data_IF_733706553774
#
_entry.id   IF_733706553774
#
_cell.length_a   1.000
_cell.length_b   1.000
_cell.length_c   1.000
_cell.angle_alpha   90.00
_cell.angle_beta   90.00
_cell.angle_gamma   90.00
#
_symmetry.space_group_name_H-M   'P 1'
#
loop_
_entity.id
_entity.type
_entity.pdbx_description
1 polymer ?
2 non-polymer ?
3 non-polymer ?
4 water ?
#
# COMPACT_ATOMS: atom_id res chain seq x y z
N UNK A 2 3.16 18.24 7.66
CA UNK A 2 2.12 17.34 7.09
C UNK A 2 2.73 16.42 6.02
N UNK A 3 2.00 15.37 5.62
CA UNK A 3 2.53 14.51 4.59
C UNK A 3 2.10 15.02 3.21
N UNK A 4 3.10 15.15 2.34
CA UNK A 4 2.89 15.59 0.96
C UNK A 4 3.16 14.36 0.10
N UNK A 5 2.32 14.14 -0.90
CA UNK A 5 2.46 12.96 -1.76
C UNK A 5 3.44 13.27 -2.90
N UNK A 6 4.52 12.51 -2.98
CA UNK A 6 5.51 12.64 -4.05
C UNK A 6 4.94 12.07 -5.38
N UNK A 7 5.39 12.62 -6.51
CA UNK A 7 4.90 12.18 -7.80
C UNK A 7 6.04 11.78 -8.75
N UNK A 8 5.67 10.97 -9.73
CA UNK A 8 6.60 10.37 -10.67
C UNK A 8 7.61 11.40 -11.20
N UNK A 9 8.88 11.04 -11.11
CA UNK A 9 9.97 11.97 -11.42
C UNK A 9 10.81 12.21 -10.17
N UNK A 10 10.18 12.02 -9.00
CA UNK A 10 10.90 12.07 -7.73
C UNK A 10 11.66 10.77 -7.52
N UNK A 11 12.97 10.85 -7.32
CA UNK A 11 13.81 9.66 -7.21
C UNK A 11 13.51 8.83 -5.96
N UNK A 12 12.94 9.43 -4.93
CA UNK A 12 12.60 8.65 -3.70
C UNK A 12 11.52 7.58 -3.94
N UNK A 13 10.75 7.72 -5.01
CA UNK A 13 9.75 6.70 -5.40
C UNK A 13 10.42 5.44 -6.00
N UNK A 14 11.72 5.55 -6.30
CA UNK A 14 12.50 4.49 -6.88
C UNK A 14 13.50 3.87 -5.90
N UNK A 15 13.66 4.44 -4.70
CA UNK A 15 14.58 3.87 -3.71
C UNK A 15 13.82 2.81 -2.95
N UNK A 16 14.44 1.65 -2.73
CA UNK A 16 13.75 0.60 -1.98
C UNK A 16 13.60 0.99 -0.51
N UNK A 17 12.52 0.53 0.11
CA UNK A 17 12.24 0.88 1.49
C UNK A 17 12.81 -0.15 2.44
N UNK A 18 13.15 0.33 3.62
CA UNK A 18 13.75 -0.46 4.67
C UNK A 18 12.76 -0.97 5.71
N UNK A 19 13.05 -2.16 6.25
CA UNK A 19 12.31 -2.76 7.35
C UNK A 19 12.20 -1.83 8.54
N UNK A 20 11.04 -1.86 9.18
CA UNK A 20 10.69 -1.06 10.35
C UNK A 20 10.89 -1.94 11.58
N UNK A 21 11.51 -1.40 12.64
CA UNK A 21 11.40 -1.97 13.99
C UNK A 21 10.13 -1.36 14.63
N UNK A 22 9.13 -2.19 14.90
CA UNK A 22 7.82 -1.68 15.32
C UNK A 22 7.81 -0.90 16.64
N UNK A 23 7.20 0.29 16.62
CA UNK A 23 6.90 1.05 17.85
C UNK A 23 5.45 1.50 17.77
N UNK A 24 4.64 1.12 18.75
CA UNK A 24 3.19 1.31 18.68
C UNK A 24 2.78 2.78 18.53
N UNK A 25 3.36 3.63 19.37
CA UNK A 25 3.09 5.08 19.36
C UNK A 25 3.52 5.76 18.03
N UNK A 26 4.74 5.47 17.57
CA UNK A 26 5.21 6.01 16.30
C UNK A 26 4.38 5.55 15.06
N UNK A 27 4.03 4.25 15.03
CA UNK A 27 3.21 3.70 13.96
C UNK A 27 1.83 4.31 13.98
N UNK A 28 1.32 4.58 15.19
CA UNK A 28 0.03 5.27 15.35
C UNK A 28 0.01 6.65 14.67
N UNK A 29 1.09 7.40 14.87
CA UNK A 29 1.26 8.73 14.29
C UNK A 29 1.37 8.63 12.77
N UNK A 30 2.26 7.74 12.30
CA UNK A 30 2.42 7.53 10.88
C UNK A 30 1.07 7.11 10.23
N UNK A 31 0.40 6.14 10.84
CA UNK A 31 -0.91 5.68 10.39
C UNK A 31 -1.92 6.84 10.21
N UNK A 32 -2.04 7.70 11.25
CA UNK A 32 -2.94 8.84 11.21
C UNK A 32 -2.63 9.76 10.03
N UNK A 33 -1.35 10.04 9.82
CA UNK A 33 -0.96 10.95 8.74
C UNK A 33 -1.11 10.34 7.35
N UNK A 34 -0.82 9.04 7.24
CA UNK A 34 -0.99 8.35 5.95
C UNK A 34 -2.45 8.28 5.56
N UNK A 35 -3.29 7.87 6.50
CA UNK A 35 -4.73 7.82 6.27
C UNK A 35 -5.27 9.18 5.83
N UNK A 36 -4.85 10.25 6.53
CA UNK A 36 -5.28 11.59 6.18
C UNK A 36 -4.93 11.93 4.75
N UNK A 37 -3.69 11.68 4.37
CA UNK A 37 -3.21 11.97 3.01
C UNK A 37 -3.98 11.13 1.97
N UNK A 38 -4.12 9.83 2.27
CA UNK A 38 -4.86 8.92 1.37
C UNK A 38 -6.27 9.37 1.13
N UNK A 39 -7.01 9.57 2.22
CA UNK A 39 -8.41 9.94 2.14
C UNK A 39 -8.65 11.32 1.59
N UNK A 40 -7.76 12.28 1.88
CA UNK A 40 -7.89 13.64 1.35
C UNK A 40 -7.90 13.62 -0.17
N UNK A 41 -7.25 12.62 -0.79
CA UNK A 41 -7.24 12.51 -2.24
C UNK A 41 -8.05 11.33 -2.81
N UNK A 42 -8.98 10.82 -2.00
CA UNK A 42 -9.89 9.73 -2.36
C UNK A 42 -9.19 8.43 -2.80
N UNK A 43 -8.05 8.11 -2.19
CA UNK A 43 -7.33 6.89 -2.46
C UNK A 43 -7.83 5.78 -1.58
N UNK A 44 -7.47 4.54 -1.92
CA UNK A 44 -7.82 3.36 -1.10
C UNK A 44 -6.56 2.57 -0.66
N UNK A 45 -5.38 3.06 -1.05
CA UNK A 45 -4.10 2.56 -0.55
C UNK A 45 -3.05 3.64 -0.58
N UNK A 46 -2.00 3.43 0.23
CA UNK A 46 -0.86 4.33 0.24
C UNK A 46 0.36 3.63 0.85
N UNK A 47 1.54 3.94 0.31
CA UNK A 47 2.79 3.39 0.82
C UNK A 47 3.62 4.54 1.36
N UNK A 48 4.38 4.29 2.42
CA UNK A 48 5.21 5.33 3.06
C UNK A 48 6.12 6.11 2.09
N UNK A 49 6.80 5.44 1.12
CA UNK A 49 7.67 6.18 0.16
C UNK A 49 6.92 7.25 -0.64
N UNK A 50 5.62 7.08 -0.87
CA UNK A 50 4.80 8.11 -1.52
C UNK A 50 4.72 9.39 -0.73
N UNK A 51 4.95 9.34 0.59
CA UNK A 51 4.99 10.55 1.40
C UNK A 51 6.42 10.84 1.87
N UNK A 52 7.42 10.38 1.12
CA UNK A 52 8.85 10.64 1.47
C UNK A 52 9.46 9.86 2.63
N UNK A 53 8.85 8.73 2.99
CA UNK A 53 9.36 7.91 4.10
C UNK A 53 9.68 6.52 3.58
N UNK A 54 10.97 6.21 3.36
CA UNK A 54 11.31 4.92 2.70
C UNK A 54 11.45 3.79 3.71
N UNK A 55 10.32 3.51 4.36
CA UNK A 55 10.18 2.46 5.34
C UNK A 55 9.02 1.58 4.89
N UNK A 56 9.08 0.31 5.29
CA UNK A 56 8.16 -0.68 4.73
C UNK A 56 6.82 -0.70 5.48
N UNK A 57 6.00 0.29 5.15
CA UNK A 57 4.69 0.52 5.77
C UNK A 57 3.70 0.90 4.67
N UNK A 58 2.58 0.22 4.69
CA UNK A 58 1.43 0.59 3.82
C UNK A 58 0.13 0.70 4.63
N UNK A 59 -0.81 1.43 4.03
CA UNK A 59 -2.20 1.49 4.54
C UNK A 59 -3.14 1.07 3.41
N UNK A 60 -4.22 0.38 3.78
CA UNK A 60 -5.22 -0.13 2.82
C UNK A 60 -6.61 0.21 3.40
N UNK A 61 -7.35 1.04 2.68
CA UNK A 61 -8.69 1.43 3.10
C UNK A 61 -9.58 0.22 3.20
N UNK A 62 -10.46 0.22 4.19
CA UNK A 62 -11.65 -0.63 4.15
C UNK A 62 -12.83 0.04 4.87
N UNK A 63 -13.30 1.11 4.25
CA UNK A 63 -14.39 1.92 4.77
C UNK A 63 -15.66 1.21 4.36
N UNK A 64 -16.63 1.12 5.27
CA UNK A 64 -17.88 0.40 5.03
C UNK A 64 -19.04 1.26 5.54
N UNK A 65 -20.25 1.00 5.05
CA UNK A 65 -21.45 1.64 5.59
C UNK A 65 -21.60 1.22 7.06
N UNK A 66 -21.33 -0.05 7.38
CA UNK A 66 -21.62 -0.56 8.74
C UNK A 66 -20.70 0.08 9.82
N UNK A 67 -19.40 0.22 9.55
CA UNK A 67 -18.43 0.65 10.55
C UNK A 67 -17.76 1.97 10.31
N UNK A 68 -18.04 2.61 9.18
CA UNK A 68 -17.48 3.90 8.84
C UNK A 68 -16.06 3.81 8.28
N UNK A 69 -15.35 4.93 8.34
CA UNK A 69 -14.01 4.99 7.77
C UNK A 69 -13.07 4.09 8.59
N UNK A 70 -12.30 3.26 7.90
CA UNK A 70 -11.29 2.41 8.55
C UNK A 70 -10.23 2.07 7.51
N UNK A 71 -8.99 1.87 7.97
CA UNK A 71 -7.91 1.41 7.09
C UNK A 71 -6.99 0.48 7.90
N UNK A 72 -6.46 -0.53 7.22
CA UNK A 72 -5.51 -1.47 7.78
C UNK A 72 -4.13 -0.88 7.68
N UNK A 73 -3.39 -0.92 8.80
CA UNK A 73 -1.94 -0.71 8.78
C UNK A 73 -1.22 -2.04 8.57
N UNK A 74 -0.24 -2.04 7.67
CA UNK A 74 0.55 -3.23 7.43
C UNK A 74 1.99 -2.82 7.46
N UNK A 75 2.66 -3.24 8.51
CA UNK A 75 4.08 -2.95 8.72
C UNK A 75 4.89 -4.18 8.31
N UNK A 76 5.99 -3.94 7.56
CA UNK A 76 6.87 -4.97 6.95
C UNK A 76 6.07 -6.03 6.21
N UNK A 77 5.14 -5.58 5.33
CA UNK A 77 4.32 -6.55 4.65
C UNK A 77 5.19 -7.38 3.70
N UNK A 78 4.91 -8.69 3.63
CA UNK A 78 5.57 -9.57 2.70
C UNK A 78 4.60 -10.59 2.09
N UNK A 79 4.64 -10.71 0.77
CA UNK A 79 3.83 -11.73 0.05
C UNK A 79 4.54 -13.06 0.13
N UNK A 80 3.89 -14.05 0.73
CA UNK A 80 4.51 -15.36 0.87
C UNK A 80 3.92 -16.33 -0.14
N UNK A 81 2.88 -15.93 -0.84
CA UNK A 81 2.27 -16.80 -1.85
C UNK A 81 1.44 -15.97 -2.79
N UNK A 82 1.44 -16.37 -4.08
CA UNK A 82 0.65 -15.71 -5.13
C UNK A 82 -0.03 -16.79 -5.97
N UNK A 83 -1.26 -16.55 -6.39
CA UNK A 83 -1.97 -17.48 -7.22
C UNK A 83 -1.38 -17.51 -8.61
N UNK A 84 -1.50 -18.66 -9.27
CA UNK A 84 -1.16 -18.78 -10.69
C UNK A 84 -2.15 -17.99 -11.54
N UNK A 85 -3.42 -18.07 -11.16
CA UNK A 85 -4.48 -17.31 -11.80
C UNK A 85 -4.27 -15.79 -11.69
N UNK A 86 -4.35 -15.11 -12.83
CA UNK A 86 -4.21 -13.66 -12.91
C UNK A 86 -5.58 -12.98 -13.17
N UNK A 87 -5.68 -11.72 -12.79
CA UNK A 87 -6.84 -10.91 -13.13
C UNK A 87 -6.34 -9.55 -13.60
N UNK A 88 -7.11 -8.92 -14.48
CA UNK A 88 -6.81 -7.62 -15.02
C UNK A 88 -7.63 -6.56 -14.25
N UNK A 89 -6.96 -5.48 -13.87
CA UNK A 89 -7.60 -4.37 -13.20
C UNK A 89 -7.04 -3.04 -13.69
N UNK A 90 -7.92 -2.04 -13.83
CA UNK A 90 -7.52 -0.70 -14.25
C UNK A 90 -6.98 0.07 -13.05
N UNK A 91 -5.67 0.29 -13.02
CA UNK A 91 -5.01 0.94 -11.90
C UNK A 91 -4.77 2.44 -12.08
N UNK A 92 -4.70 3.13 -10.96
CA UNK A 92 -4.16 4.46 -10.89
C UNK A 92 -3.33 4.54 -9.65
N UNK A 93 -2.82 5.74 -9.36
CA UNK A 93 -1.89 5.96 -8.26
C UNK A 93 -1.79 7.45 -7.98
N UNK A 94 -1.88 7.82 -6.71
CA UNK A 94 -1.74 9.22 -6.32
C UNK A 94 -0.37 9.77 -6.66
N UNK A 95 0.64 8.89 -6.74
CA UNK A 95 1.98 9.31 -7.17
C UNK A 95 2.20 9.37 -8.70
N UNK A 96 1.18 9.00 -9.48
CA UNK A 96 1.21 9.00 -10.94
C UNK A 96 -0.09 9.65 -11.44
N UNK A 97 -0.27 10.94 -11.14
CA UNK A 97 -1.54 11.55 -11.43
C UNK A 97 -1.90 11.61 -12.95
N UNK A 98 -3.19 11.51 -13.25
CA UNK A 98 -3.66 11.56 -14.66
C UNK A 98 -3.08 10.42 -15.52
N UNK A 99 -2.75 9.28 -14.90
CA UNK A 99 -2.41 8.07 -15.68
C UNK A 99 -3.17 6.90 -15.10
N UNK A 100 -3.70 6.07 -15.97
CA UNK A 100 -4.31 4.82 -15.54
C UNK A 100 -3.96 3.77 -16.60
N UNK A 101 -4.21 2.51 -16.26
CA UNK A 101 -4.04 1.42 -17.22
C UNK A 101 -4.31 0.05 -16.62
N UNK A 102 -4.59 -0.89 -17.51
CA UNK A 102 -4.97 -2.26 -17.14
C UNK A 102 -3.69 -3.03 -16.78
N UNK A 103 -3.65 -3.61 -15.58
CA UNK A 103 -2.49 -4.36 -15.11
C UNK A 103 -2.90 -5.78 -14.74
N UNK A 104 -2.14 -6.75 -15.23
CA UNK A 104 -2.33 -8.13 -14.82
C UNK A 104 -1.53 -8.40 -13.57
N UNK A 105 -2.20 -8.97 -12.58
CA UNK A 105 -1.49 -9.46 -11.39
C UNK A 105 -2.19 -10.67 -10.89
N UNK A 106 -1.51 -11.45 -10.04
CA UNK A 106 -2.20 -12.54 -9.37
C UNK A 106 -3.50 -12.12 -8.68
N UNK A 107 -4.50 -12.96 -8.82
CA UNK A 107 -5.81 -12.74 -8.25
C UNK A 107 -5.83 -12.84 -6.72
N UNK A 108 -5.07 -13.78 -6.16
CA UNK A 108 -5.00 -13.89 -4.72
C UNK A 108 -3.58 -14.06 -4.25
N UNK A 109 -3.37 -13.67 -3.00
CA UNK A 109 -2.07 -13.72 -2.34
C UNK A 109 -2.23 -14.10 -0.84
N UNK A 110 -1.13 -14.49 -0.24
CA UNK A 110 -0.98 -14.53 1.21
C UNK A 110 0.05 -13.50 1.58
N UNK A 111 -0.27 -12.70 2.59
CA UNK A 111 0.62 -11.64 3.05
C UNK A 111 0.85 -11.72 4.56
N UNK A 112 2.09 -11.61 5.00
CA UNK A 112 2.37 -11.47 6.41
C UNK A 112 2.72 -10.01 6.71
N UNK A 113 2.40 -9.57 7.93
CA UNK A 113 2.69 -8.19 8.34
C UNK A 113 2.51 -8.04 9.83
N UNK A 114 2.95 -6.91 10.40
CA UNK A 114 2.53 -6.50 11.74
C UNK A 114 1.44 -5.46 11.63
N UNK A 115 0.39 -5.62 12.44
CA UNK A 115 -0.76 -4.73 12.40
C UNK A 115 -0.58 -3.47 13.27
N UNK A 116 -1.64 -2.65 13.33
CA UNK A 116 -1.69 -1.42 14.17
C UNK A 116 -1.18 -1.66 15.60
N UNK A 117 -1.47 -2.83 16.14
CA UNK A 117 -1.13 -3.12 17.53
C UNK A 117 0.20 -3.88 17.67
N UNK A 118 0.88 -4.14 16.54
CA UNK A 118 2.16 -4.89 16.56
C UNK A 118 2.06 -6.41 16.54
N UNK A 119 0.85 -6.95 16.39
CA UNK A 119 0.66 -8.39 16.28
C UNK A 119 1.06 -8.88 14.90
N UNK A 120 1.68 -10.05 14.85
CA UNK A 120 2.06 -10.64 13.57
C UNK A 120 0.82 -11.29 12.99
N UNK A 121 0.51 -10.92 11.74
CA UNK A 121 -0.64 -11.43 11.01
C UNK A 121 -0.21 -12.15 9.73
N UNK A 122 -1.06 -13.07 9.28
CA UNK A 122 -1.00 -13.64 7.93
C UNK A 122 -2.41 -13.74 7.35
N UNK A 123 -2.67 -13.05 6.25
CA UNK A 123 -3.98 -13.10 5.62
C UNK A 123 -3.92 -13.62 4.21
N UNK A 124 -4.93 -14.40 3.85
CA UNK A 124 -5.12 -14.77 2.46
C UNK A 124 -6.09 -13.73 1.88
N UNK A 125 -5.63 -13.01 0.86
CA UNK A 125 -6.45 -11.97 0.22
C UNK A 125 -6.79 -12.29 -1.21
N UNK A 126 -7.94 -11.82 -1.67
CA UNK A 126 -8.29 -11.86 -3.08
C UNK A 126 -9.00 -10.56 -3.48
N UNK A 127 -9.57 -10.52 -4.69
CA UNK A 127 -10.34 -9.36 -5.12
C UNK A 127 -9.57 -8.06 -4.96
N UNK A 128 -10.28 -7.00 -4.59
CA UNK A 128 -9.67 -5.71 -4.57
C UNK A 128 -8.56 -5.60 -3.49
N UNK A 129 -8.70 -6.32 -2.37
CA UNK A 129 -7.74 -6.29 -1.29
C UNK A 129 -6.39 -6.80 -1.80
N UNK A 130 -6.42 -7.93 -2.50
CA UNK A 130 -5.18 -8.52 -3.05
C UNK A 130 -4.52 -7.56 -4.05
N UNK A 131 -5.35 -6.88 -4.84
CA UNK A 131 -4.88 -5.91 -5.83
C UNK A 131 -4.14 -4.72 -5.18
N UNK A 132 -4.79 -4.09 -4.18
CA UNK A 132 -4.24 -2.90 -3.51
C UNK A 132 -2.97 -3.24 -2.76
N UNK A 133 -2.96 -4.37 -2.06
CA UNK A 133 -1.76 -4.80 -1.36
C UNK A 133 -0.58 -5.01 -2.33
N UNK A 134 -0.78 -5.67 -3.47
CA UNK A 134 0.33 -5.91 -4.39
C UNK A 134 0.86 -4.62 -4.97
N UNK A 135 -0.05 -3.70 -5.35
CA UNK A 135 0.31 -2.35 -5.83
C UNK A 135 1.12 -1.59 -4.80
N UNK A 136 0.63 -1.59 -3.55
CA UNK A 136 1.34 -0.85 -2.48
C UNK A 136 2.70 -1.45 -2.09
N UNK A 137 2.80 -2.77 -2.00
CA UNK A 137 4.09 -3.42 -1.73
C UNK A 137 5.07 -3.11 -2.88
N UNK A 138 4.58 -3.02 -4.13
CA UNK A 138 5.45 -2.62 -5.28
C UNK A 138 6.16 -1.29 -4.98
N UNK A 139 5.44 -0.31 -4.38
CA UNK A 139 6.09 0.97 -3.97
C UNK A 139 7.31 0.79 -3.09
N UNK A 140 7.26 -0.19 -2.20
CA UNK A 140 8.36 -0.48 -1.26
C UNK A 140 9.58 -1.08 -1.97
N UNK A 141 9.35 -1.60 -3.18
CA UNK A 141 10.40 -2.10 -4.06
C UNK A 141 10.81 -1.07 -5.13
N UNK A 142 10.36 0.17 -4.99
CA UNK A 142 10.65 1.20 -5.97
C UNK A 142 9.98 0.98 -7.34
N UNK A 143 8.85 0.27 -7.36
CA UNK A 143 8.10 -0.04 -8.58
C UNK A 143 6.83 0.79 -8.65
N UNK A 144 6.61 1.45 -9.79
CA UNK A 144 5.37 2.16 -10.08
C UNK A 144 4.56 1.35 -11.10
N UNK A 145 3.24 1.48 -11.08
CA UNK A 145 2.39 0.57 -11.90
C UNK A 145 2.55 0.76 -13.42
N UNK A 146 2.96 1.96 -13.81
CA UNK A 146 3.29 2.25 -15.22
C UNK A 146 4.47 1.41 -15.75
N UNK A 147 5.33 0.93 -14.86
CA UNK A 147 6.42 0.02 -15.24
C UNK A 147 5.93 -1.26 -15.94
N UNK A 148 4.69 -1.68 -15.67
CA UNK A 148 4.13 -2.88 -16.31
C UNK A 148 3.72 -2.72 -17.78
N UNK A 149 3.68 -1.51 -18.30
CA UNK A 149 3.18 -1.29 -19.67
C UNK A 149 4.26 -1.52 -20.74
X LIG B 1 0.47 3.76 -5.85
X LIG C 1 -9.01 -11.12 6.15
X LIG C 1 -9.55 -9.71 5.96
X LIG C 1 -10.89 -9.76 5.47
X LIG C 1 -9.54 -8.98 7.31
X LIG C 1 -8.77 -8.96 4.88
X LIG C 1 -9.12 -7.47 4.75
X LIG C 1 -10.53 -7.30 4.47
X LIG C 1 -8.27 -6.72 3.73
X LIG D 1 -9.65 -4.05 1.34
X LIG D 1 -10.41 -3.20 0.31
X LIG D 1 -11.22 -2.27 1.04
X LIG D 1 -9.40 -2.50 -0.61
X LIG D 1 -11.32 -4.01 -0.63
X LIG D 1 -12.51 -4.65 0.04
X LIG D 1 -11.98 -5.78 0.74
X LIG D 1 -13.60 -5.05 -0.95
#
# INVERSE_FOLDING_TARGET
>A
GSLKIKTIGDRCLRQKSEEVEFDKKEMSELYDQMCEAMWASDGIGLAAPQVGINKRVIVVDETTEEHGKYAHLMVNPKITWKSEEKVLFDEGCLSVPDQNGEVLRPKSIKVTFQNKDGKYKKWKLDGLAARVVQHEIDHLEGILFVDYFNDKEN
>B hetero
1 ZN ZN
>C hetero
1 MRD C1 C2 O2 CM C3 C4 O4 C5
>D hetero
1 MRD C1 C2 O2 CM C3 C4 O4 C5
#
